data_IF_597396124868
#
_entry.id   IF_597396124868
#
_cell.length_a   1.000
_cell.length_b   1.000
_cell.length_c   1.000
_cell.angle_alpha   90.00
_cell.angle_beta   90.00
_cell.angle_gamma   90.00
#
_symmetry.space_group_name_H-M   'P 1'
#
loop_
_entity.id
_entity.type
_entity.pdbx_description
1 polymer ?
#
# COMPACT_ATOMS: atom_id res chain seq x y z
N UNK A 1 10.08 18.95 67.98
CA UNK A 1 10.06 19.10 65.98
C UNK A 1 8.23 18.95 66.23
N UNK A 2 7.98 20.71 65.90
CA UNK A 2 6.88 20.88 65.79
C UNK A 2 6.00 20.23 64.70
N UNK A 3 4.91 20.06 64.91
CA UNK A 3 3.94 19.53 63.64
C UNK A 3 3.78 19.97 62.18
N UNK A 4 3.35 21.61 62.30
CA UNK A 4 4.11 22.16 61.38
C UNK A 4 4.94 22.18 60.34
N UNK A 5 6.50 21.55 60.68
CA UNK A 5 7.98 21.44 60.31
C UNK A 5 7.86 20.07 59.56
N UNK A 6 6.65 19.05 60.50
CA UNK A 6 6.73 17.39 59.82
C UNK A 6 5.98 17.61 58.54
N UNK A 7 4.25 18.60 58.60
CA UNK A 7 3.70 18.92 57.41
C UNK A 7 4.28 19.96 56.41
N UNK A 8 4.53 20.34 56.82
CA UNK A 8 5.60 21.40 55.21
C UNK A 8 6.51 20.61 54.56
N UNK A 9 7.68 19.58 55.50
CA UNK A 9 7.99 18.30 54.77
C UNK A 9 7.43 17.36 53.79
N UNK A 10 6.18 17.02 54.72
CA UNK A 10 5.09 16.00 54.11
C UNK A 10 4.55 16.16 52.40
N UNK A 11 4.55 17.60 52.90
CA UNK A 11 3.90 18.92 51.32
C UNK A 11 4.79 18.95 50.22
N UNK A 12 6.42 19.01 50.79
CA UNK A 12 7.49 19.64 49.77
C UNK A 12 7.66 17.91 48.99
N UNK A 13 7.87 16.39 49.64
CA UNK A 13 8.24 15.20 49.23
C UNK A 13 7.36 15.30 48.37
N UNK A 14 5.71 15.41 48.63
CA UNK A 14 4.38 15.31 47.80
C UNK A 14 4.46 15.96 46.29
N UNK A 15 5.13 17.27 46.62
CA UNK A 15 5.47 18.47 45.64
C UNK A 15 6.20 17.94 44.89
N UNK A 16 7.31 17.03 44.81
CA UNK A 16 8.53 16.78 44.44
C UNK A 16 8.39 15.43 44.09
N UNK A 17 7.36 14.60 44.12
CA UNK A 17 7.35 13.72 43.60
C UNK A 17 6.48 13.62 42.74
N UNK A 18 5.62 14.53 42.83
CA UNK A 18 4.56 15.35 41.47
C UNK A 18 5.33 15.64 40.48
N UNK A 19 6.14 16.34 40.59
CA UNK A 19 6.85 16.99 39.92
C UNK A 19 7.95 16.22 38.85
N UNK A 20 8.67 14.93 39.91
CA UNK A 20 9.26 14.39 39.34
C UNK A 20 8.48 13.60 38.18
N UNK A 21 7.08 12.88 38.84
CA UNK A 21 6.44 12.12 37.43
C UNK A 21 5.86 12.56 36.73
N UNK A 22 5.55 14.00 36.83
CA UNK A 22 4.96 14.31 35.24
C UNK A 22 6.45 15.37 34.44
N UNK A 23 7.58 15.81 35.52
CA UNK A 23 8.53 16.00 33.89
C UNK A 23 9.51 15.37 33.74
N UNK A 24 9.64 14.18 34.18
CA UNK A 24 10.26 12.86 33.23
C UNK A 24 9.93 12.63 31.88
N UNK A 25 8.29 12.45 32.01
CA UNK A 25 7.44 12.10 30.74
C UNK A 25 7.40 12.65 30.17
N UNK A 26 7.13 14.37 30.08
CA UNK A 26 5.88 14.85 29.03
C UNK A 26 6.97 15.49 28.05
N UNK A 27 8.50 15.91 28.07
CA UNK A 27 9.21 16.46 27.07
C UNK A 27 10.10 15.07 26.54
N UNK A 28 10.52 14.03 27.17
CA UNK A 28 10.78 13.15 26.69
C UNK A 28 9.77 12.13 25.95
N UNK A 29 9.14 12.38 25.91
CA UNK A 29 7.79 11.67 25.07
C UNK A 29 7.28 12.22 24.08
N UNK A 30 6.75 13.67 24.24
CA UNK A 30 6.96 14.12 22.86
C UNK A 30 7.85 14.11 21.98
N UNK A 31 9.10 14.28 21.93
CA UNK A 31 10.70 14.11 21.22
C UNK A 31 10.44 12.98 20.54
N UNK A 32 10.53 11.34 21.22
CA UNK A 32 9.48 9.98 20.81
C UNK A 32 8.75 10.11 20.07
N UNK A 33 7.18 10.30 20.33
CA UNK A 33 5.75 10.71 19.57
C UNK A 33 6.55 11.41 18.13
N UNK A 34 7.10 12.52 18.35
CA UNK A 34 7.64 13.38 16.57
C UNK A 34 8.59 12.36 16.00
N UNK A 35 9.02 11.37 16.70
CA UNK A 35 10.23 10.59 15.91
C UNK A 35 9.67 9.34 15.14
N UNK A 36 8.30 8.92 15.87
CA UNK A 36 7.46 7.99 15.37
C UNK A 36 6.40 8.69 14.47
N UNK A 37 5.85 9.61 14.62
CA UNK A 37 5.64 10.49 13.23
C UNK A 37 6.68 10.66 11.91
N UNK A 38 7.13 11.30 12.43
CA UNK A 38 8.53 11.17 10.92
C UNK A 38 8.62 9.72 10.56
N UNK A 39 8.75 8.72 11.29
CA UNK A 39 8.93 7.38 10.64
C UNK A 39 7.90 6.84 9.84
N UNK A 40 6.72 7.12 10.38
CA UNK A 40 5.36 6.56 9.61
C UNK A 40 5.04 7.12 8.45
N UNK A 41 5.51 8.57 8.68
CA UNK A 41 5.09 9.52 7.51
C UNK A 41 6.35 8.65 6.16
N UNK A 42 7.47 9.07 6.68
CA UNK A 42 7.96 8.33 5.46
C UNK A 42 7.58 6.41 5.23
N UNK A 43 7.41 5.78 5.86
CA UNK A 43 6.91 4.52 5.45
C UNK A 43 5.52 5.26 4.29
N UNK A 44 4.76 5.77 4.82
CA UNK A 44 3.69 6.41 3.82
C UNK A 44 4.32 6.65 2.31
N UNK A 45 5.32 7.51 2.88
CA UNK A 45 5.58 8.35 0.88
C UNK A 45 5.95 6.97 0.21
N UNK A 46 6.84 5.87 1.09
CA UNK A 46 7.40 4.83 0.30
C UNK A 46 6.25 4.22 -0.28
N UNK A 47 5.36 3.95 -0.31
CA UNK A 47 4.00 3.13 -0.16
C UNK A 47 3.16 3.89 -1.49
N UNK A 48 3.18 5.54 -1.68
CA UNK A 48 2.40 5.88 -2.25
C UNK A 48 3.29 6.24 -3.28
N UNK A 49 4.89 6.17 -3.28
CA UNK A 49 5.56 5.84 -4.71
C UNK A 49 5.23 4.44 -5.16
N UNK A 50 5.09 3.89 -4.60
CA UNK A 50 5.38 2.25 -4.93
C UNK A 50 3.93 2.05 -5.77
N UNK A 51 2.37 2.49 -5.18
CA UNK A 51 1.33 2.55 -5.65
C UNK A 51 1.27 3.56 -7.20
N UNK A 52 1.94 4.58 -6.99
CA UNK A 52 1.81 5.24 -8.26
C UNK A 52 2.94 4.75 -9.17
N UNK A 53 3.91 3.85 -9.13
CA UNK A 53 4.24 2.99 -9.91
C UNK A 53 3.81 1.58 -10.63
N UNK A 54 2.98 1.63 -9.51
CA UNK A 54 2.08 0.05 -10.21
C UNK A 54 0.97 0.56 -10.91
N UNK A 55 0.40 1.62 -10.79
CA UNK A 55 -0.82 2.08 -11.61
C UNK A 55 -0.31 3.09 -12.82
N UNK A 56 1.17 3.26 -12.85
CA UNK A 56 1.94 3.61 -14.33
C UNK A 56 1.66 2.26 -15.29
N UNK A 57 2.01 1.32 -14.13
CA UNK A 57 2.51 0.01 -15.11
C UNK A 57 0.89 -0.54 -15.55
N UNK A 58 0.23 -0.57 -14.73
CA UNK A 58 -1.48 -1.04 -15.07
C UNK A 58 -1.82 -0.56 -16.06
N UNK A 59 -1.38 1.13 -16.26
CA UNK A 59 -2.40 1.69 -17.08
C UNK A 59 -1.45 1.30 -18.66
N UNK A 60 0.10 1.39 -18.66
CA UNK A 60 0.87 1.08 -19.77
C UNK A 60 0.15 -0.65 -19.93
N UNK A 61 -0.31 -1.45 -19.35
CA UNK A 61 -0.45 -2.21 -19.76
C UNK A 61 -2.36 -2.61 -20.60
N UNK A 62 -2.88 -1.87 -19.51
CA UNK A 62 -4.38 -1.66 -20.28
C UNK A 62 -4.53 -0.47 -21.38
N UNK A 63 -3.58 0.00 -21.86
CA UNK A 63 -3.02 0.69 -22.71
C UNK A 63 -1.80 0.24 -24.04
N UNK A 64 -1.97 -0.97 -23.99
CA UNK A 64 -1.22 -1.59 -25.01
C UNK A 64 -2.56 -2.58 -26.01
N UNK A 65 -3.25 -1.75 -26.63
CA UNK A 65 -4.18 -2.64 -27.89
C UNK A 65 -3.96 -3.83 -28.61
N UNK A 66 -2.72 -3.50 -28.73
CA UNK A 66 -1.97 -4.44 -29.18
C UNK A 66 -1.41 -5.59 -28.52
N UNK A 67 -1.25 -5.86 -27.20
CA UNK A 67 -1.07 -6.98 -26.55
C UNK A 67 -2.51 -7.84 -26.18
N UNK A 68 -3.42 -6.88 -26.15
CA UNK A 68 -5.13 -7.11 -25.91
C UNK A 68 -5.92 -7.96 -26.78
N UNK A 69 -5.54 -7.36 -28.27
CA UNK A 69 -5.89 -7.93 -29.33
C UNK A 69 -5.04 -9.19 -30.00
N UNK A 70 -3.76 -9.32 -30.07
CA UNK A 70 -2.86 -10.75 -29.81
C UNK A 70 -3.93 -11.18 -29.31
N UNK A 71 -3.91 -11.46 -27.37
CA UNK A 71 -4.37 -12.18 -26.60
C UNK A 71 -5.75 -12.95 -27.33
N UNK A 72 -6.38 -11.96 -27.36
CA UNK A 72 -7.57 -12.15 -27.83
C UNK A 72 -7.94 -13.00 -29.65
N UNK A 73 -6.84 -12.75 -30.27
CA UNK A 73 -6.97 -13.57 -31.45
C UNK A 73 -6.13 -14.82 -31.26
N UNK A 74 -5.48 -14.84 -30.43
CA UNK A 74 -4.80 -16.22 -30.60
C UNK A 74 -4.96 -17.64 -29.28
N UNK A 75 -5.52 -17.11 -28.29
CA UNK A 75 -6.15 -17.56 -27.42
C UNK A 75 -7.67 -17.91 -27.66
N UNK A 76 -8.57 -16.98 -27.94
CA UNK A 76 -9.93 -16.69 -28.02
C UNK A 76 -10.06 -16.45 -28.94
N UNK A 77 -9.59 -17.00 -30.32
CA UNK A 77 -9.83 -16.50 -31.60
C UNK A 77 -10.98 -14.98 -32.16
N UNK A 78 -11.01 -14.62 -30.92
CA UNK A 78 -12.21 -13.46 -31.21
C UNK A 78 -11.68 -12.59 -32.70
N UNK A 79 -12.77 -12.19 -33.15
CA UNK A 79 -12.37 -11.15 -34.88
C UNK A 79 -13.18 -10.02 -34.29
N UNK A 80 -12.93 -8.99 -34.92
CA UNK A 80 -13.42 -7.64 -34.82
C UNK A 80 -14.39 -7.57 -35.72
N UNK A 81 -15.82 -6.71 -35.48
CA UNK A 81 -17.07 -6.53 -35.99
C UNK A 81 -16.59 -5.81 -37.36
N UNK A 82 -16.87 -6.49 -38.52
CA UNK A 82 -16.49 -6.40 -39.89
C UNK A 82 -15.32 -7.03 -40.27
N UNK A 83 -14.59 -8.25 -39.62
CA UNK A 83 -13.70 -9.10 -40.27
C UNK A 83 -14.21 -9.99 -40.45
N UNK A 84 -13.70 -11.11 -41.75
CA UNK A 84 -13.89 -11.95 -42.04
C UNK A 84 -13.06 -13.16 -42.07
N UNK A 85 -13.35 -14.18 -41.14
CA UNK A 85 -12.50 -14.95 -40.89
C UNK A 85 -12.01 -16.43 -42.04
N UNK A 86 -10.94 -16.75 -42.41
CA UNK A 86 -10.93 -17.53 -43.49
C UNK A 86 -10.40 -18.89 -42.48
N UNK A 87 -11.45 -20.07 -42.90
CA UNK A 87 -10.28 -21.20 -42.53
C UNK A 87 -10.28 -22.14 -43.62
N UNK A 88 -9.15 -22.51 -44.13
CA UNK A 88 -8.73 -23.72 -45.02
C UNK A 88 -8.97 -24.69 -44.13
N UNK A 89 -9.93 -25.85 -44.99
CA UNK A 89 -10.23 -26.66 -45.18
C UNK A 89 -9.55 -27.50 -46.10
N UNK A 90 -8.93 -29.21 -45.69
CA UNK A 90 -8.12 -29.39 -46.83
C UNK A 90 -9.29 -30.54 -47.38
N UNK A 91 -9.05 -30.65 -48.94
CA UNK A 91 -10.18 -31.49 -49.72
C UNK A 91 -10.38 -32.35 -49.43
N UNK A 92 -11.08 -32.95 -48.46
CA UNK A 92 -11.49 -34.37 -48.56
C UNK A 92 -11.67 -35.38 -49.91
N UNK A 93 -11.05 -36.27 -50.21
CA UNK A 93 -11.18 -37.07 -51.53
C UNK A 93 -12.51 -37.87 -51.36
N UNK A 94 -13.32 -37.87 -52.34
CA UNK A 94 -14.52 -38.67 -52.06
C UNK A 94 -14.39 -40.25 -51.99
N UNK A 95 -14.69 -40.34 -50.70
CA UNK A 95 -14.87 -41.82 -50.48
C UNK A 95 -15.18 -42.81 -51.54
N UNK A 96 -13.96 -43.77 -52.26
CA UNK A 96 -14.54 -44.17 -52.61
C UNK A 96 -15.13 -45.98 -52.47
N UNK A 97 -16.26 -45.94 -52.23
CA UNK A 97 -17.17 -46.87 -51.78
C UNK A 97 -16.96 -48.33 -52.98
N UNK A 98 -16.66 -49.33 -52.66
CA UNK A 98 -16.36 -50.58 -53.41
C UNK A 98 -17.83 -50.99 -53.56
#
# INVERSE_FOLDING_TARGET
MTRARLAGLAAAALLAGVAFQAGEYSTFDWLKLRGRLARERQALLELEVELDSLARRARALETDPVAQERAAREEFGMIRNGEVLYRLVPRVPPSRNP
#
